data_IF_086522523143
#
_entry.id   IF_086522523143
#
_cell.length_a   1.000
_cell.length_b   1.000
_cell.length_c   1.000
_cell.angle_alpha   90.00
_cell.angle_beta   90.00
_cell.angle_gamma   90.00
#
_symmetry.space_group_name_H-M   'P 1'
#
loop_
_entity.id
_entity.type
_entity.pdbx_description
1 polymer ?
#
# COMPACT_ATOMS: atom_id res chain seq x y z
N UNK A 1 12.32 9.05 -4.78
CA UNK A 1 11.19 9.11 -3.57
C UNK A 1 10.83 9.93 -3.46
N UNK A 2 11.12 11.12 -3.88
CA UNK A 2 9.96 12.99 -3.79
C UNK A 2 9.05 12.50 -4.91
N UNK A 3 9.44 12.27 -5.61
CA UNK A 3 8.28 12.04 -6.92
C UNK A 3 7.38 11.06 -6.65
N UNK A 4 7.27 10.07 -6.29
CA UNK A 4 6.70 8.58 -5.90
C UNK A 4 5.99 9.33 -4.55
N UNK A 5 6.40 10.01 -3.96
CA UNK A 5 5.81 10.69 -2.48
C UNK A 5 4.50 11.45 -3.00
N UNK A 6 4.73 12.66 -3.92
CA UNK A 6 4.06 13.77 -4.87
C UNK A 6 3.18 12.79 -5.15
N UNK A 7 3.43 11.97 -6.35
CA UNK A 7 1.73 11.13 -6.79
C UNK A 7 0.86 10.38 -6.07
N UNK A 8 1.61 9.61 -4.46
CA UNK A 8 1.07 9.05 -3.35
C UNK A 8 -0.22 10.05 -3.12
N UNK A 9 0.17 11.28 -2.47
CA UNK A 9 0.19 12.33 -1.80
C UNK A 9 -0.92 13.07 -2.48
N UNK A 10 -0.99 13.43 -4.02
CA UNK A 10 -1.80 13.93 -4.95
C UNK A 10 -3.25 12.85 -4.95
N UNK A 11 -2.61 11.58 -4.79
CA UNK A 11 -3.69 10.42 -4.50
C UNK A 11 -3.90 10.49 -6.17
N UNK A 12 -2.88 10.47 -6.90
CA UNK A 12 -2.97 10.09 -8.21
C UNK A 12 -3.05 8.66 -8.59
N UNK A 13 -2.64 7.16 -7.69
CA UNK A 13 -2.64 6.03 -7.44
C UNK A 13 -3.08 5.73 -5.90
N UNK A 14 -3.64 4.67 -6.08
CA UNK A 14 -4.36 4.24 -4.67
C UNK A 14 -4.11 3.41 -4.23
N UNK A 15 -2.57 2.57 -4.78
CA UNK A 15 -2.01 1.70 -3.60
C UNK A 15 -0.12 1.25 -4.63
N UNK A 16 0.70 1.51 -3.64
CA UNK A 16 1.93 1.44 -4.60
C UNK A 16 2.08 0.09 -3.87
N UNK A 17 2.85 -0.67 -5.55
CA UNK A 17 3.28 -2.06 -5.47
C UNK A 17 5.09 -2.11 -5.65
N UNK A 18 5.76 -2.15 -4.37
CA UNK A 18 7.27 -2.36 -4.29
C UNK A 18 7.93 -3.04 -3.58
N UNK A 19 9.19 -2.89 -3.51
CA UNK A 19 9.87 -3.81 -2.14
C UNK A 19 10.05 -3.16 -1.13
N UNK A 20 10.32 -3.60 -0.02
CA UNK A 20 10.45 -3.14 1.27
C UNK A 20 11.12 -2.15 1.81
N UNK A 21 12.14 -1.91 0.60
CA UNK A 21 13.22 -0.27 0.59
C UNK A 21 11.99 0.97 0.80
N UNK A 22 11.11 0.55 0.17
CA UNK A 22 10.30 1.71 -0.10
C UNK A 22 8.87 1.83 0.69
N UNK A 23 8.71 1.07 0.83
CA UNK A 23 7.42 0.98 2.56
C UNK A 23 6.89 1.93 2.97
N UNK A 24 8.02 2.98 3.52
CA UNK A 24 7.84 4.09 4.21
C UNK A 24 7.33 5.38 3.91
N UNK A 25 7.89 5.34 2.22
CA UNK A 25 7.34 6.44 1.26
C UNK A 25 5.78 6.07 1.24
N UNK A 26 5.40 5.11 0.85
CA UNK A 26 3.94 5.28 0.59
C UNK A 26 3.04 5.49 2.49
N UNK A 27 4.07 4.86 3.31
CA UNK A 27 2.90 5.15 4.66
C UNK A 27 3.25 6.60 5.47
N UNK A 28 4.05 7.41 5.04
CA UNK A 28 4.12 8.72 5.39
C UNK A 28 3.10 9.63 4.11
N UNK A 29 3.33 9.06 3.03
CA UNK A 29 2.08 9.93 2.05
C UNK A 29 0.75 9.06 2.70
N UNK A 30 0.37 8.12 4.23
CA UNK A 30 -1.08 7.50 4.47
C UNK A 30 -1.50 6.54 2.92
N UNK A 31 -0.75 6.24 2.13
CA UNK A 31 -1.43 5.39 1.70
C UNK A 31 -1.16 3.97 1.23
N UNK A 32 -1.90 3.01 1.11
CA UNK A 32 -2.05 1.51 0.45
C UNK A 32 -0.11 1.16 -0.02
N UNK A 33 0.08 0.18 0.66
CA UNK A 33 1.56 -0.34 0.58
C UNK A 33 1.14 -1.73 0.08
N UNK A 34 1.40 -2.12 -0.69
CA UNK A 34 1.86 -3.99 -1.15
C UNK A 34 3.28 -4.27 -1.31
N UNK A 35 4.02 -5.29 -0.86
CA UNK A 35 5.31 -5.87 -1.54
C UNK A 35 5.29 -6.55 -2.50
N UNK A 36 6.01 -6.30 -3.31
CA UNK A 36 6.03 -7.07 -4.76
C UNK A 36 7.44 -7.76 -4.83
N UNK A 37 8.55 -8.02 -3.89
CA UNK A 37 9.66 -8.77 -4.02
C UNK A 37 9.50 -10.13 -4.10
N UNK A 38 10.29 -10.79 -4.19
CA UNK A 38 10.32 -12.42 -5.00
C UNK A 38 10.63 -13.08 -3.08
N UNK A 39 10.98 -12.74 -2.51
CA UNK A 39 11.38 -13.89 -1.08
C UNK A 39 10.00 -13.26 0.22
N UNK A 40 8.89 -13.81 -0.84
CA UNK A 40 7.48 -13.70 0.31
C UNK A 40 7.28 -15.15 0.68
N UNK A 41 6.69 -14.91 1.96
CA UNK A 41 5.94 -16.41 2.15
C UNK A 41 4.55 -16.81 1.43
N UNK A 42 4.24 -15.41 0.65
CA UNK A 42 3.22 -16.24 -0.13
C UNK A 42 3.44 -15.73 -1.50
N UNK A 43 3.60 -16.37 -2.73
CA UNK A 43 3.80 -16.70 -4.04
C UNK A 43 2.15 -15.78 -4.60
N UNK A 44 2.61 -14.62 -5.46
CA UNK A 44 1.50 -14.22 -6.48
C UNK A 44 1.42 -15.10 -7.97
N UNK A 45 2.24 -15.83 -7.88
CA UNK A 45 2.67 -16.68 -9.88
C UNK A 45 1.39 -17.71 -9.74
N UNK A 46 0.92 -18.29 -10.80
CA UNK A 46 0.25 -19.18 -11.24
C UNK A 46 -1.64 -18.45 -10.71
N UNK A 47 -2.38 -19.52 -11.31
CA UNK A 47 -3.28 -18.82 -10.91
C UNK A 47 -3.97 -18.37 -9.42
N UNK A 48 -3.89 -19.58 -8.59
CA UNK A 48 -4.07 -19.45 -7.07
C UNK A 48 -3.32 -18.02 -6.66
N UNK A 49 -1.48 -17.69 -7.17
CA UNK A 49 -1.06 -16.59 -6.79
C UNK A 49 -1.88 -15.43 -6.80
N UNK A 50 -2.46 -15.78 -8.02
CA UNK A 50 -3.37 -14.27 -8.72
C UNK A 50 -4.28 -14.03 -7.81
N UNK A 51 -5.36 -15.21 -6.96
CA UNK A 51 -6.27 -14.75 -6.12
C UNK A 51 -5.78 -14.04 -4.92
N UNK A 52 -4.98 -14.86 -4.54
CA UNK A 52 -3.97 -14.24 -3.44
C UNK A 52 -3.49 -12.81 -3.49
N UNK A 53 -3.01 -12.20 -4.42
CA UNK A 53 -2.87 -10.83 -4.86
C UNK A 53 -3.72 -9.72 -4.74
N UNK A 54 -4.91 -10.43 -5.46
CA UNK A 54 -5.98 -9.72 -5.56
C UNK A 54 -6.89 -9.23 -3.92
N UNK A 55 -6.27 -10.71 -3.07
CA UNK A 55 -7.14 -11.10 -1.73
C UNK A 55 -6.15 -9.49 -1.14
N UNK A 56 -5.03 -9.62 -1.02
CA UNK A 56 -4.19 -8.66 -0.45
C UNK A 56 -4.45 -7.39 -1.19
N UNK A 57 -4.30 -7.09 -2.48
CA UNK A 57 -4.56 -5.73 -2.66
C UNK A 57 -6.03 -5.04 -1.89
N UNK A 58 -6.98 -6.02 -1.90
CA UNK A 58 -8.71 -5.77 -1.49
C UNK A 58 -7.96 -5.22 0.32
N UNK A 59 -7.28 -6.16 0.78
CA UNK A 59 -7.08 -5.79 2.32
C UNK A 59 -6.00 -4.43 2.37
N UNK A 60 -5.48 -4.27 1.47
CA UNK A 60 -4.95 -3.09 1.68
C UNK A 60 -5.35 -1.84 1.56
N UNK A 61 -6.10 -2.12 0.31
CA UNK A 61 -7.33 -0.31 0.38
C UNK A 61 -8.04 -0.28 1.22
N UNK A 62 -8.90 -1.59 1.27
CA UNK A 62 -9.91 -1.68 2.12
C UNK A 62 -9.67 -1.35 3.51
N UNK A 63 -8.65 -1.14 4.20
CA UNK A 63 -8.32 -1.13 5.52
C UNK A 63 -8.58 -0.34 6.38
N UNK A 64 -9.36 -0.39 7.11
CA UNK A 64 -10.12 1.00 8.44
C UNK A 64 -9.23 1.55 8.75
N UNK A 65 -7.70 1.35 9.17
CA UNK A 65 -6.66 2.27 9.31
C UNK A 65 -6.59 3.54 8.29
N UNK A 66 -6.97 3.56 7.35
CA UNK A 66 -6.99 4.51 6.89
C UNK A 66 -7.90 5.74 6.97
N UNK A 67 -9.03 5.28 7.34
CA UNK A 67 -9.98 5.82 8.08
C UNK A 67 -9.32 6.95 9.22
N UNK A 68 -8.88 6.70 9.87
CA UNK A 68 -8.35 6.44 11.28
C UNK A 68 -6.58 7.63 11.24
N UNK A 69 -5.94 7.06 10.53
CA UNK A 69 -4.90 8.07 10.49
C UNK A 69 -4.78 9.32 8.98
N UNK A 70 -6.57 9.08 8.65
CA UNK A 70 -6.67 10.59 7.89
C UNK A 70 -7.09 11.65 8.62
N UNK A 71 -7.62 11.23 9.44
CA UNK A 71 -9.07 11.70 10.07
C UNK A 71 -7.71 13.04 10.75
N UNK A 72 -8.60 14.09 11.16
CA UNK A 72 -7.77 15.37 12.22
C UNK A 72 -7.82 14.66 13.41
N UNK A 73 -6.48 15.65 14.03
CA UNK A 73 -6.14 15.33 14.86
C UNK A 73 -6.97 15.99 16.59
N UNK A 74 -7.52 14.70 17.19
CA UNK A 74 -8.71 15.12 17.66
C UNK A 74 -8.33 16.00 19.00
N UNK A 75 -7.30 16.81 19.43
CA UNK A 75 -6.44 17.46 20.19
C UNK A 75 -6.33 19.02 19.28
N UNK A 76 -6.71 19.50 18.20
CA UNK A 76 -7.01 20.43 17.46
C UNK A 76 -8.22 21.29 17.95
#
# INVERSE_FOLDING_TARGET
>A
PREMYAMLKESRADIMLSGSRSQFVALKARMPWLDVNQERMHGYAGYEGMVRLVQEIDRSINNPVWEHVRAEAPWD
#
